data_IF_397759413690
#
_entry.id   IF_397759413690
#
_cell.length_a   1.000
_cell.length_b   1.000
_cell.length_c   1.000
_cell.angle_alpha   90.00
_cell.angle_beta   90.00
_cell.angle_gamma   90.00
#
_symmetry.space_group_name_H-M   'P 1'
#
loop_
_entity.id
_entity.type
_entity.pdbx_description
1 polymer ?
#
# COMPACT_ATOMS: atom_id res chain seq x y z
N UNK A 1 11.57 16.71 10.28
CA UNK A 1 12.73 17.02 9.80
C UNK A 1 13.68 15.55 10.11
N UNK A 2 13.97 14.70 10.80
CA UNK A 2 15.00 13.70 10.83
C UNK A 2 14.57 12.69 9.59
N UNK A 3 13.64 12.35 9.84
CA UNK A 3 12.91 10.93 8.38
C UNK A 3 13.21 11.61 7.01
N UNK A 4 13.50 12.76 6.42
CA UNK A 4 14.05 13.44 5.14
C UNK A 4 15.87 13.28 5.14
N UNK A 5 16.37 13.35 6.21
CA UNK A 5 18.26 13.33 6.86
C UNK A 5 17.99 12.03 6.56
N UNK A 6 17.54 10.86 7.23
CA UNK A 6 17.37 9.74 6.91
C UNK A 6 16.88 8.91 5.21
N UNK A 7 16.01 9.32 4.74
CA UNK A 7 15.92 9.34 3.33
C UNK A 7 16.93 9.43 2.55
N UNK A 8 17.84 11.06 2.47
CA UNK A 8 18.58 11.30 2.10
C UNK A 8 20.46 10.34 2.52
N UNK A 9 20.57 9.65 3.47
CA UNK A 9 21.48 9.27 4.14
C UNK A 9 21.54 7.74 3.10
N UNK A 10 20.07 7.17 3.04
CA UNK A 10 20.22 6.32 2.76
C UNK A 10 20.40 5.86 1.07
N UNK A 11 20.22 6.93 0.56
CA UNK A 11 20.35 7.58 -1.22
C UNK A 11 21.99 7.86 -1.36
N UNK A 12 22.84 8.44 -0.71
CA UNK A 12 24.07 8.57 -0.34
C UNK A 12 24.75 7.55 -0.03
N UNK A 13 24.71 6.29 0.91
CA UNK A 13 25.47 5.89 1.25
C UNK A 13 25.75 4.56 -0.39
N UNK A 14 24.78 3.80 -1.17
CA UNK A 14 25.14 3.85 -2.00
C UNK A 14 26.26 4.50 -3.23
N UNK A 15 25.85 5.75 -3.51
CA UNK A 15 26.66 6.34 -4.24
C UNK A 15 28.19 6.47 -3.50
N UNK A 16 28.25 7.05 -2.00
CA UNK A 16 29.70 7.21 -1.52
C UNK A 16 30.49 5.46 -1.81
N UNK A 17 29.80 4.46 -1.53
CA UNK A 17 30.29 3.15 -1.85
C UNK A 17 30.95 2.93 -3.13
N UNK A 18 30.05 3.20 -4.02
CA UNK A 18 30.43 3.25 -5.55
C UNK A 18 31.81 3.86 -6.28
N UNK A 19 31.44 5.52 -5.69
CA UNK A 19 32.52 6.24 -5.30
C UNK A 19 34.37 5.68 -5.00
N UNK A 20 34.29 5.15 -3.82
CA UNK A 20 35.05 4.82 -3.18
C UNK A 20 35.17 3.23 -3.83
N UNK A 21 34.57 2.78 -4.75
CA UNK A 21 34.82 1.00 -5.40
C UNK A 21 35.90 1.64 -7.15
N UNK A 22 35.25 2.55 -7.16
CA UNK A 22 35.99 3.54 -8.38
C UNK A 22 37.55 3.49 -8.62
N UNK A 23 37.78 3.83 -6.98
CA UNK A 23 39.42 4.42 -6.94
C UNK A 23 40.65 3.54 -7.79
N UNK A 24 39.85 2.09 -7.23
CA UNK A 24 41.61 1.26 -7.85
C UNK A 24 41.00 0.45 -8.81
N UNK A 25 39.91 1.09 -9.56
CA UNK A 25 39.49 0.90 -10.71
C UNK A 25 40.29 1.58 -11.50
N UNK A 26 40.32 2.76 -11.34
CA UNK A 26 41.01 3.87 -12.07
C UNK A 26 42.34 3.96 -11.98
N UNK A 27 43.33 3.76 -10.74
CA UNK A 27 44.41 3.16 -10.69
C UNK A 27 44.69 1.72 -11.70
N UNK A 28 44.11 0.75 -11.88
CA UNK A 28 44.27 -0.42 -12.50
C UNK A 28 44.37 0.24 -14.06
N UNK A 29 43.12 0.99 -14.72
CA UNK A 29 42.87 1.37 -15.90
C UNK A 29 44.67 2.29 -16.21
N UNK A 30 44.97 2.62 -15.70
CA UNK A 30 45.93 3.52 -16.17
C UNK A 30 47.33 2.35 -15.75
N UNK A 31 47.49 1.88 -15.14
CA UNK A 31 48.53 0.76 -15.00
C UNK A 31 48.57 -0.82 -15.49
N UNK A 32 47.79 -0.72 -17.07
CA UNK A 32 48.08 -1.42 -17.98
C UNK A 32 47.45 -2.53 -18.08
N UNK A 33 46.27 -2.86 -16.79
CA UNK A 33 45.57 -3.73 -16.76
C UNK A 33 44.36 -3.63 -16.90
N UNK A 34 44.03 -3.16 -17.59
CA UNK A 34 42.26 -2.51 -18.12
C UNK A 34 41.34 -3.41 -18.05
N UNK A 35 41.51 -4.78 -18.57
CA UNK A 35 40.75 -5.63 -18.47
C UNK A 35 40.40 -6.04 -17.07
N UNK A 36 40.90 -5.88 -16.17
CA UNK A 36 41.04 -6.35 -14.60
C UNK A 36 40.15 -5.29 -14.14
N UNK A 37 40.34 -3.59 -14.49
CA UNK A 37 39.45 -2.54 -14.41
C UNK A 37 38.21 -2.80 -15.16
N UNK A 38 38.02 -2.99 -16.32
CA UNK A 38 36.64 -3.33 -16.48
C UNK A 38 35.70 -4.47 -15.71
N UNK A 39 36.10 -5.37 -15.66
CA UNK A 39 35.84 -6.56 -14.42
C UNK A 39 35.39 -6.15 -13.39
N UNK A 40 36.06 -5.35 -12.44
CA UNK A 40 35.91 -4.35 -11.66
C UNK A 40 34.89 -3.48 -11.11
N UNK A 41 34.73 -2.98 -12.28
CA UNK A 41 33.64 -1.94 -12.47
C UNK A 41 32.25 -2.86 -12.93
N UNK A 42 32.25 -3.78 -13.71
CA UNK A 42 31.30 -4.74 -13.72
C UNK A 42 30.50 -5.34 -12.65
N UNK A 43 31.87 -5.81 -12.02
CA UNK A 43 31.27 -6.28 -10.58
C UNK A 43 30.55 -5.12 -9.79
N UNK A 44 31.26 -3.95 -9.67
CA UNK A 44 30.83 -2.89 -8.60
C UNK A 44 28.92 -2.59 -8.89
N UNK A 45 28.62 -2.69 -10.40
CA UNK A 45 27.99 -1.93 -10.98
C UNK A 45 26.70 -3.21 -10.71
N UNK A 46 27.07 -4.57 -10.79
CA UNK A 46 26.44 -5.59 -10.31
C UNK A 46 25.87 -5.41 -8.89
N UNK A 47 26.36 -5.24 -8.14
CA UNK A 47 26.36 -5.21 -6.59
C UNK A 47 25.61 -4.10 -6.24
N UNK A 48 25.57 -2.97 -6.80
CA UNK A 48 24.70 -1.70 -6.59
C UNK A 48 23.21 -1.89 -7.30
N UNK A 49 23.58 -2.37 -8.39
CA UNK A 49 21.63 -3.25 -8.97
C UNK A 49 21.26 -3.68 -8.10
N UNK A 50 21.60 -4.95 -7.65
CA UNK A 50 21.63 -5.38 -6.70
C UNK A 50 20.89 -4.95 -4.85
N UNK A 51 21.66 -4.14 -4.67
CA UNK A 51 21.43 -3.51 -3.53
C UNK A 51 20.29 -2.33 -3.45
N UNK A 52 20.48 -1.67 -5.19
CA UNK A 52 19.09 -0.68 -5.19
C UNK A 52 17.96 -1.93 -5.60
N UNK A 53 17.62 -2.78 -6.42
CA UNK A 53 16.73 -3.89 -6.10
C UNK A 53 16.07 -4.11 -5.32
N UNK A 54 17.18 -4.65 -3.98
CA UNK A 54 16.55 -5.16 -2.48
C UNK A 54 15.86 -3.80 -2.06
N UNK A 55 16.54 -2.82 -1.64
CA UNK A 55 15.65 -1.72 -1.32
C UNK A 55 14.39 -1.00 -1.81
N UNK A 56 14.59 -1.03 -3.10
CA UNK A 56 13.16 -1.05 -3.96
C UNK A 56 12.31 -1.81 -3.93
N UNK A 57 12.51 -3.19 -4.30
CA UNK A 57 11.64 -3.95 -3.24
C UNK A 57 10.98 -4.22 -1.93
N UNK A 58 12.09 -4.17 -1.09
CA UNK A 58 11.65 -4.08 0.85
C UNK A 58 11.16 -2.74 1.03
N UNK A 59 11.48 -1.29 0.73
CA UNK A 59 11.21 -0.12 0.97
C UNK A 59 10.42 0.65 0.45
N UNK A 60 10.70 0.63 -0.69
CA UNK A 60 9.72 1.53 -1.64
C UNK A 60 8.33 0.75 -1.98
N UNK A 61 8.49 -0.62 -2.77
CA UNK A 61 7.07 -1.32 -3.49
C UNK A 61 6.29 -1.10 -1.87
N UNK A 62 6.54 -1.57 -0.75
CA UNK A 62 5.18 -2.19 -0.25
C UNK A 62 4.82 -0.14 0.94
N UNK A 63 5.28 0.45 0.54
CA UNK A 63 4.61 2.29 0.87
C UNK A 63 4.30 2.50 -0.42
N UNK A 64 4.43 2.32 -1.29
CA UNK A 64 3.84 3.14 -3.04
C UNK A 64 3.07 2.14 -3.12
N UNK A 65 2.80 0.70 -3.06
CA UNK A 65 1.69 -0.01 -3.27
C UNK A 65 0.50 0.81 -3.29
N UNK A 66 0.10 0.99 -1.48
CA UNK A 66 -0.88 1.25 -0.92
C UNK A 66 -1.33 2.48 -1.52
N UNK A 67 -0.34 3.42 -1.95
CA UNK A 67 -0.54 4.93 -2.09
C UNK A 67 -0.84 5.14 -3.90
N UNK A 68 0.00 4.61 -4.34
CA UNK A 68 -0.86 4.23 -6.35
C UNK A 68 -1.78 3.11 -6.48
N UNK A 69 -2.21 2.37 -5.98
CA UNK A 69 -3.53 1.79 -5.72
C UNK A 69 -4.73 2.73 -5.61
N UNK A 70 -4.47 3.58 -4.31
CA UNK A 70 -5.66 4.53 -3.47
C UNK A 70 -5.62 5.55 -4.87
N UNK A 71 -4.40 6.12 -5.31
CA UNK A 71 -4.68 7.10 -6.56
C UNK A 71 -5.16 6.61 -7.89
N UNK A 72 -4.84 5.23 -8.14
CA UNK A 72 -5.58 4.82 -9.86
C UNK A 72 -7.21 4.16 -9.41
N UNK A 73 -7.44 3.88 -8.30
CA UNK A 73 -8.48 3.42 -7.89
C UNK A 73 -9.28 5.14 -7.27
N UNK A 74 -8.94 6.05 -7.20
CA UNK A 74 -9.45 7.57 -6.75
C UNK A 74 -9.69 7.95 -8.14
N UNK A 75 -8.76 7.99 -8.90
CA UNK A 75 -8.63 9.05 -10.15
C UNK A 75 -9.90 8.37 -11.14
N UNK A 76 -10.34 7.07 -11.31
CA UNK A 76 -11.24 6.19 -12.48
C UNK A 76 -12.61 6.97 -12.37
N UNK A 77 -13.12 7.12 -11.07
CA UNK A 77 -14.93 7.40 -11.34
C UNK A 77 -14.98 8.69 -10.45
N UNK A 78 -13.98 9.90 -10.96
CA UNK A 78 -14.92 11.68 -10.37
C UNK A 78 -15.88 11.93 -11.64
N UNK A 79 -17.37 11.79 -11.60
CA UNK A 79 -17.95 12.71 -11.71
C UNK A 79 -18.30 13.77 -10.78
N UNK A 80 -17.77 15.28 -11.54
CA UNK A 80 -17.08 16.45 -10.98
C UNK A 80 -18.34 16.59 -9.95
N UNK A 81 -19.40 16.30 -9.95
CA UNK A 81 -20.58 16.40 -9.00
C UNK A 81 -20.83 14.81 -8.07
N UNK A 82 -19.88 13.83 -7.63
CA UNK A 82 -20.70 13.19 -6.34
C UNK A 82 -20.74 13.69 -4.93
N UNK A 83 -21.84 14.20 -4.51
CA UNK A 83 -22.41 14.25 -3.78
C UNK A 83 -22.13 13.62 -1.92
N UNK A 84 -21.77 12.36 -2.11
CA UNK A 84 -21.45 11.22 -1.31
C UNK A 84 -19.75 11.60 -1.30
N UNK A 85 -18.56 12.24 -2.33
CA UNK A 85 -17.39 12.65 -2.63
C UNK A 85 -17.41 13.73 -1.59
N UNK A 86 -18.08 14.82 -2.21
CA UNK A 86 -18.34 15.96 -1.63
C UNK A 86 -18.26 16.44 -0.33
N UNK A 87 -19.31 15.30 0.32
CA UNK A 87 -19.80 15.27 2.05
C UNK A 87 -18.77 14.49 2.66
N UNK A 88 -17.90 13.54 1.96
CA UNK A 88 -16.62 12.88 2.29
C UNK A 88 -15.44 14.06 2.64
N UNK A 89 -15.40 14.81 1.54
CA UNK A 89 -14.17 15.63 1.81
C UNK A 89 -14.65 17.13 2.21
N UNK A 90 -15.81 16.89 2.79
CA UNK A 90 -15.91 18.04 3.83
C UNK A 90 -15.66 17.79 5.08
N UNK A 91 -16.06 16.50 5.46
CA UNK A 91 -16.26 16.12 6.56
C UNK A 91 -14.77 16.14 6.89
N UNK A 92 -13.80 15.58 6.40
CA UNK A 92 -12.24 15.62 6.03
C UNK A 92 -11.89 16.75 6.73
N UNK A 93 -11.54 17.60 5.62
CA UNK A 93 -11.47 19.46 5.57
C UNK A 93 -11.89 19.94 6.83
N UNK A 94 -13.02 19.88 7.06
CA UNK A 94 -13.76 20.57 8.60
C UNK A 94 -13.38 20.07 10.03
N UNK A 95 -13.02 18.68 9.54
CA UNK A 95 -13.12 17.83 11.26
C UNK A 95 -14.16 17.99 11.71
N UNK A 96 -15.31 17.56 11.36
CA UNK A 96 -16.66 17.59 11.77
C UNK A 96 -16.74 16.05 11.69
N UNK A 97 -16.96 15.40 13.02
CA UNK A 97 -17.25 13.90 12.90
C UNK A 97 -18.71 13.74 13.20
N UNK A 98 -19.46 14.57 13.53
CA UNK A 98 -20.99 15.15 13.34
C UNK A 98 -21.25 14.57 12.21
N UNK A 99 -21.08 14.67 11.09
CA UNK A 99 -21.60 14.32 9.50
C UNK A 99 -21.36 13.10 9.09
N UNK A 100 -20.77 12.44 10.02
CA UNK A 100 -20.26 11.05 9.54
C UNK A 100 -21.62 10.17 9.49
N UNK A 101 -22.67 10.00 10.51
CA UNK A 101 -23.79 9.53 10.28
C UNK A 101 -24.61 9.79 9.17
N UNK A 102 -24.50 11.14 8.41
CA UNK A 102 -25.49 11.51 7.07
C UNK A 102 -24.54 10.90 6.21
N UNK A 103 -23.25 10.89 5.98
CA UNK A 103 -22.72 9.51 5.24
C UNK A 103 -22.84 8.39 4.56
N UNK A 104 -22.50 7.82 6.26
CA UNK A 104 -23.85 6.42 6.23
C UNK A 104 -24.85 6.41 5.87
N UNK A 105 -25.98 7.23 5.92
CA UNK A 105 -27.28 6.95 5.74
C UNK A 105 -27.04 6.92 4.09
N UNK A 106 -26.08 8.03 3.22
CA UNK A 106 -25.76 8.10 1.92
C UNK A 106 -25.19 6.45 1.41
N UNK A 107 -24.40 5.69 2.10
CA UNK A 107 -24.14 4.99 1.36
C UNK A 107 -24.93 3.80 1.41
N UNK A 108 -25.89 3.71 2.64
CA UNK A 108 -27.08 2.91 2.86
C UNK A 108 -27.80 2.96 1.52
N UNK A 109 -28.23 4.20 1.12
CA UNK A 109 -28.62 4.63 0.20
C UNK A 109 -28.34 4.09 -1.00
N UNK A 110 -27.15 3.76 -1.42
CA UNK A 110 -26.20 4.04 -2.96
C UNK A 110 -24.70 2.75 -2.38
N UNK A 111 -25.60 1.20 -1.77
CA UNK A 111 -24.73 0.43 -1.55
C UNK A 111 -23.96 -0.58 -2.41
N UNK A 112 -24.10 -0.49 -3.87
CA UNK A 112 -23.37 -0.59 -4.62
C UNK A 112 -22.00 0.41 -5.16
N UNK A 113 -21.76 1.38 -4.46
CA UNK A 113 -20.25 2.33 -5.07
C UNK A 113 -19.49 1.73 -3.51
N UNK A 114 -18.44 1.80 -4.24
CA UNK A 114 -17.76 1.01 -3.72
C UNK A 114 -16.52 2.15 -2.62
N UNK A 115 -16.71 3.20 -3.63
CA UNK A 115 -15.57 4.52 -3.02
C UNK A 115 -16.78 5.18 -2.02
N UNK A 116 -18.13 4.49 -1.65
CA UNK A 116 -18.43 5.03 0.08
C UNK A 116 -18.32 4.59 0.69
N UNK A 117 -18.15 3.14 0.83
CA UNK A 117 -17.71 2.27 2.03
C UNK A 117 -16.37 2.39 1.87
N UNK A 118 -15.13 3.05 1.21
CA UNK A 118 -14.06 3.15 1.30
C UNK A 118 -13.94 4.53 2.51
N UNK A 119 -14.41 5.64 1.46
CA UNK A 119 -14.56 6.78 2.55
C UNK A 119 -15.19 6.82 4.14
N UNK A 120 -16.34 6.24 3.78
CA UNK A 120 -16.60 5.55 5.57
C UNK A 120 -15.88 5.16 6.38
N UNK A 121 -14.92 3.73 5.37
CA UNK A 121 -14.50 3.15 6.41
C UNK A 121 -13.02 4.05 7.29
N UNK A 122 -12.25 5.02 6.45
CA UNK A 122 -11.02 5.89 6.34
C UNK A 122 -11.70 6.95 7.68
N UNK A 123 -13.00 7.35 7.28
CA UNK A 123 -13.30 8.54 8.12
C UNK A 123 -13.87 8.18 9.92
N UNK A 124 -14.26 6.71 9.72
CA UNK A 124 -14.47 6.33 11.15
C UNK A 124 -12.78 6.17 11.12
N UNK A 125 -12.12 5.41 11.21
CA UNK A 125 -10.74 5.37 11.00
C UNK A 125 -10.04 6.45 11.68
N UNK A 126 -9.93 7.38 10.52
CA UNK A 126 -8.85 8.76 11.03
C UNK A 126 -9.31 9.98 12.06
N UNK A 127 -11.38 10.22 11.89
CA UNK A 127 -11.33 10.74 12.66
C UNK A 127 -12.51 10.39 14.06
N UNK A 128 -13.13 8.89 14.21
CA UNK A 128 -13.66 8.69 14.94
C UNK A 128 -12.27 7.66 15.96
N UNK A 129 -11.56 7.21 15.50
CA UNK A 129 -10.83 6.48 15.62
C UNK A 129 -11.30 4.71 16.27
N UNK A 130 -12.38 4.77 15.69
CA UNK A 130 -13.34 3.94 15.94
C UNK A 130 -12.81 2.75 14.55
N UNK A 131 -11.58 2.01 14.72
CA UNK A 131 -11.51 0.29 13.90
C UNK A 131 -12.38 0.03 13.88
N UNK A 132 -13.07 -0.58 14.70
CA UNK A 132 -14.08 -1.22 14.68
C UNK A 132 -15.75 -1.27 13.74
N UNK A 133 -15.78 -0.35 13.85
CA UNK A 133 -16.77 0.93 13.10
C UNK A 133 -16.08 0.60 11.72
N UNK A 134 -14.95 1.38 11.45
CA UNK A 134 -14.49 1.01 10.01
C UNK A 134 -14.17 -0.75 9.55
N UNK A 135 -14.02 -1.61 10.33
CA UNK A 135 -14.02 -2.81 9.87
C UNK A 135 -15.25 -3.61 9.35
N UNK A 136 -16.48 -3.06 10.37
CA UNK A 136 -17.92 -3.70 10.23
C UNK A 136 -18.24 -2.66 9.06
N UNK A 137 -17.81 -1.26 8.42
CA UNK A 137 -18.46 -1.02 7.07
C UNK A 137 -17.70 -1.18 6.29
N UNK A 138 -16.44 -1.78 5.99
CA UNK A 138 -15.47 -2.83 5.18
C UNK A 138 -16.39 -3.86 4.68
N UNK A 139 -17.06 -4.80 5.68
CA UNK A 139 -17.04 -6.24 6.08
C UNK A 139 -18.70 -6.01 4.98
N UNK A 140 -19.55 -5.13 5.32
CA UNK A 140 -20.86 -4.40 4.96
C UNK A 140 -20.50 -3.99 3.66
N UNK A 141 -19.73 -3.35 3.01
CA UNK A 141 -19.61 -2.75 1.61
C UNK A 141 -19.27 -4.50 1.31
N UNK A 142 -18.27 -5.04 1.31
CA UNK A 142 -18.17 -6.31 0.54
C UNK A 142 -18.90 -6.93 0.54
N UNK A 143 -20.24 -7.74 1.35
CA UNK A 143 -21.39 -8.63 1.07
C UNK A 143 -22.54 -7.99 0.14
N UNK A 144 -22.41 -6.59 -0.05
CA UNK A 144 -23.42 -5.95 -0.98
C UNK A 144 -22.67 -5.25 -2.12
N UNK A 145 -21.65 -5.41 -2.95
CA UNK A 145 -20.94 -5.22 -3.82
C UNK A 145 -21.31 -6.35 -4.75
N UNK A 146 -21.60 -6.14 -5.80
CA UNK A 146 -21.33 -6.87 -7.10
C UNK A 146 -20.34 -7.53 -8.07
N UNK A 147 -19.47 -6.49 -7.84
CA UNK A 147 -18.51 -6.62 -8.44
C UNK A 147 -17.36 -7.60 -7.67
N UNK A 148 -17.06 -8.87 -8.25
CA UNK A 148 -16.24 -9.44 -7.20
C UNK A 148 -15.10 -8.91 -7.21
N UNK A 149 -14.30 -8.07 -7.70
CA UNK A 149 -13.12 -7.55 -7.29
C UNK A 149 -13.12 -6.69 -6.53
N UNK A 150 -13.96 -5.58 -6.34
CA UNK A 150 -14.51 -4.68 -5.49
C UNK A 150 -15.01 -4.93 -3.96
N UNK A 151 -15.73 -6.22 -4.40
CA UNK A 151 -15.46 -7.09 -2.92
C UNK A 151 -14.36 -7.55 -2.02
N UNK A 152 -13.80 -8.44 -3.60
CA UNK A 152 -12.60 -8.92 -2.99
C UNK A 152 -11.53 -7.76 -2.16
N UNK A 153 -11.46 -6.39 -2.90
CA UNK A 153 -10.70 -4.91 -2.58
C UNK A 153 -11.45 -5.01 -0.93
N UNK A 154 -12.25 -4.91 -0.58
CA UNK A 154 -12.74 -4.63 0.36
C UNK A 154 -12.82 -5.72 1.81
N UNK A 155 -12.72 -6.75 1.41
CA UNK A 155 -11.99 -7.55 2.23
C UNK A 155 -10.94 -8.19 2.85
N UNK A 156 -9.66 -7.08 1.97
CA UNK A 156 -8.24 -7.51 1.79
C UNK A 156 -8.54 -5.91 2.63
N UNK A 157 -8.98 -5.12 2.27
CA UNK A 157 -9.17 -3.89 3.15
C UNK A 157 -9.02 -4.08 4.48
N UNK A 158 -10.06 -4.85 4.83
CA UNK A 158 -10.65 -4.99 6.35
C UNK A 158 -9.61 -6.17 6.70
N UNK A 159 -8.97 -6.97 6.60
CA UNK A 159 -7.39 -7.64 6.77
C UNK A 159 -6.57 -6.56 6.82
N UNK A 160 -6.30 -5.72 6.19
CA UNK A 160 -5.38 -5.27 6.30
C UNK A 160 -5.39 -4.95 7.67
N UNK A 161 -6.34 -3.96 7.81
CA UNK A 161 -6.69 -3.13 9.03
C UNK A 161 -6.78 -3.86 10.22
N UNK A 162 -7.26 -4.50 10.34
CA UNK A 162 -7.12 -5.94 11.27
C UNK A 162 -5.56 -6.49 11.93
N UNK A 163 -4.50 -5.94 10.14
CA UNK A 163 -3.19 -6.81 10.66
C UNK A 163 -2.35 -5.63 11.26
N UNK A 164 -2.51 -4.23 10.67
CA UNK A 164 -1.43 -3.75 10.66
C UNK A 164 -2.11 -2.63 11.62
N UNK A 165 -2.92 -2.35 12.13
CA UNK A 165 -3.52 -1.02 12.91
C UNK A 165 -4.18 -1.72 14.17
N UNK A 166 -5.25 -2.81 14.25
CA UNK A 166 -5.94 -3.65 15.19
C UNK A 166 -4.41 -4.27 16.27
N UNK A 167 -3.52 -4.73 15.25
CA UNK A 167 -2.55 -6.08 15.35
C UNK A 167 -3.17 -7.34 15.57
N UNK A 168 -4.68 -7.45 15.19
CA UNK A 168 -5.26 -9.21 15.47
C UNK A 168 -5.33 -9.90 14.06
N UNK A 169 -4.04 -10.68 13.95
CA UNK A 169 -3.87 -11.74 12.64
C UNK A 169 -4.50 -12.75 13.08
N UNK A 170 -5.31 -13.11 13.57
CA UNK A 170 -6.02 -14.35 13.81
C UNK A 170 -7.75 -13.59 13.10
N UNK A 171 -7.97 -12.17 13.01
CA UNK A 171 -8.81 -11.84 12.69
C UNK A 171 -8.36 -11.13 11.29
N UNK A 172 -7.24 -10.43 10.95
CA UNK A 172 -6.71 -11.13 9.62
C UNK A 172 -6.73 -11.90 8.72
N UNK A 173 -6.66 -13.23 9.13
CA UNK A 173 -6.63 -14.44 8.66
C UNK A 173 -7.63 -14.58 8.23
N UNK A 174 -9.08 -14.57 8.83
CA UNK A 174 -10.55 -15.05 8.18
C UNK A 174 -10.58 -13.34 6.93
N UNK A 175 -10.20 -12.40 7.44
CA UNK A 175 -10.65 -11.96 5.97
C UNK A 175 -9.65 -12.06 4.72
N UNK A 176 -8.55 -12.10 4.74
CA UNK A 176 -7.63 -12.73 3.40
C UNK A 176 -8.41 -14.64 3.33
N UNK A 177 -8.80 -15.01 4.13
CA UNK A 177 -9.09 -16.58 3.96
C UNK A 177 -10.46 -16.00 2.93
N UNK A 178 -11.38 -15.43 3.21
CA UNK A 178 -12.52 -15.12 2.71
C UNK A 178 -12.57 -14.39 1.40
N UNK A 179 -11.50 -13.63 1.41
CA UNK A 179 -11.66 -13.20 -0.18
C UNK A 179 -10.32 -14.29 -0.75
N UNK A 180 -9.77 -14.49 -0.41
CA UNK A 180 -8.74 -16.01 -1.13
C UNK A 180 -10.08 -16.83 -2.12
N UNK A 181 -10.94 -17.08 -1.04
CA UNK A 181 -11.95 -18.85 -1.29
C UNK A 181 -12.75 -18.43 -2.00
N UNK A 182 -13.04 -17.22 -1.68
CA UNK A 182 -14.56 -16.73 -2.88
C UNK A 182 -14.33 -16.04 -3.73
N UNK A 183 -13.02 -15.00 -3.58
CA UNK A 183 -12.87 -14.01 -4.76
C UNK A 183 -11.21 -14.93 -5.50
N UNK A 184 -11.15 -16.06 -5.68
CA UNK A 184 -9.76 -16.49 -6.11
C UNK A 184 -9.05 -15.54 -7.49
N UNK A 185 -10.35 -15.90 -8.40
CA UNK A 185 -10.12 -15.38 -9.70
C UNK A 185 -9.63 -13.79 -10.41
N UNK A 186 -10.16 -13.10 -8.52
CA UNK A 186 -9.49 -11.28 -8.50
C UNK A 186 -8.21 -11.21 -7.91
N UNK A 187 -7.64 -10.43 -8.52
CA UNK A 187 -6.30 -9.58 -8.18
C UNK A 187 -5.92 -9.59 -6.30
N UNK A 188 -7.20 -9.19 -6.32
CA UNK A 188 -7.17 -9.10 -4.09
C UNK A 188 -6.76 -10.56 -3.79
N UNK A 189 -8.25 -11.30 -4.37
CA UNK A 189 -8.13 -12.62 -4.06
C UNK A 189 -6.64 -13.10 -3.66
N UNK A 190 -6.06 -12.75 -5.09
CA UNK A 190 -4.59 -13.75 -5.39
C UNK A 190 -3.82 -12.79 -4.19
N UNK A 191 -4.01 -11.65 -4.26
CA UNK A 191 -3.16 -11.31 -3.09
C UNK A 191 -3.20 -11.99 -1.95
N UNK A 192 -4.47 -11.86 -1.44
CA UNK A 192 -4.87 -11.99 0.17
C UNK A 192 -4.20 -13.74 -0.06
N UNK A 193 -4.30 -14.86 -1.02
CA UNK A 193 -3.65 -16.20 -0.48
C UNK A 193 -2.12 -16.07 -0.23
N UNK A 194 -1.67 -14.55 -1.13
CA UNK A 194 -0.59 -14.51 -0.61
C UNK A 194 0.02 -13.88 0.63
N UNK A 195 -0.24 -13.41 1.08
CA UNK A 195 -0.34 -13.01 2.71
C UNK A 195 -0.92 -13.91 3.72
N UNK A 196 -1.53 -14.82 3.59
CA UNK A 196 -1.76 -16.09 4.02
C UNK A 196 -1.15 -16.84 4.01
N UNK A 197 0.07 -17.37 3.00
CA UNK A 197 1.07 -17.59 3.48
C UNK A 197 1.93 -17.01 4.24
N UNK A 198 2.42 -16.08 4.05
CA UNK A 198 3.11 -15.31 4.95
C UNK A 198 2.83 -15.47 6.30
N UNK A 199 1.51 -14.96 6.70
CA UNK A 199 0.79 -15.04 8.34
C UNK A 199 1.39 -16.34 9.07
N UNK A 200 1.56 -17.46 7.99
CA UNK A 200 1.54 -18.91 8.33
C UNK A 200 2.98 -19.42 8.68
N UNK A 201 3.67 -18.30 8.19
CA UNK A 201 5.57 -19.06 8.25
C UNK A 201 6.16 -18.24 9.48
N UNK A 202 5.09 -17.42 10.22
CA UNK A 202 5.68 -16.84 12.05
C UNK A 202 5.28 -17.01 12.96
#
# INVERSE_FOLDING_TARGET
MLYRAFQLLVALVPLAGFALALQPVQERMFSGQATQGILLLLAALAVLAVVEGLLFRYWILPRWGDKVAERLYAGSYLPENDALAQLAERIMNEKEPGLIPALEEMVRHQPGRLRGWLELAHLQQELLQDNAAALRSLEQGAARMRDPEEAALLLYRAGSLCCKVMHEPAAAARFFELAASRYADTAYGRQSATFLKSLNQH
#
